data_IF_883467751013
#
_entry.id   IF_883467751013
#
_cell.length_a   1.000
_cell.length_b   1.000
_cell.length_c   1.000
_cell.angle_alpha   90.00
_cell.angle_beta   90.00
_cell.angle_gamma   90.00
#
_symmetry.space_group_name_H-M   'P 1'
#
loop_
_entity.id
_entity.type
_entity.pdbx_description
1 polymer ?
#
# COMPACT_ATOMS: atom_id res chain seq x y z
N UNK A 1 15.71 -2.81 15.41
CA UNK A 1 14.47 -2.01 16.17
C UNK A 1 13.48 -1.84 14.21
N UNK A 2 12.81 -1.73 15.39
CA UNK A 2 11.34 -1.76 14.88
C UNK A 2 10.83 -0.25 14.20
N UNK A 3 10.43 0.24 13.07
CA UNK A 3 9.92 1.20 12.49
C UNK A 3 8.27 1.39 12.57
N UNK A 4 8.00 2.17 13.87
CA UNK A 4 6.49 2.05 14.05
C UNK A 4 5.88 3.04 12.86
N UNK A 5 6.42 3.95 12.24
CA UNK A 5 5.82 4.90 11.68
C UNK A 5 6.40 4.52 10.06
N UNK A 6 5.39 4.34 9.36
CA UNK A 6 6.24 4.08 7.72
C UNK A 6 5.27 4.62 6.78
N UNK A 7 5.79 4.72 5.39
CA UNK A 7 5.04 4.68 4.61
C UNK A 7 5.61 4.64 3.22
N UNK A 8 5.11 4.84 1.79
CA UNK A 8 5.59 4.45 1.09
C UNK A 8 5.21 5.97 -0.43
N UNK A 9 5.92 6.11 -0.95
CA UNK A 9 5.36 7.36 -2.13
C UNK A 9 4.98 6.12 -3.09
N UNK A 10 3.28 5.86 -3.05
CA UNK A 10 2.14 5.41 -3.83
C UNK A 10 2.73 5.85 -5.04
N UNK A 11 2.75 4.72 -6.23
CA UNK A 11 3.44 4.88 -7.58
C UNK A 11 4.96 5.71 -7.83
N UNK A 12 5.85 5.58 -7.01
CA UNK A 12 6.72 6.18 -6.51
C UNK A 12 7.07 7.67 -6.72
N UNK A 13 8.29 7.84 -6.33
CA UNK A 13 8.56 9.54 -6.46
C UNK A 13 8.71 10.11 -7.80
N UNK A 14 9.56 9.18 -8.61
CA UNK A 14 9.20 9.89 -9.93
C UNK A 14 9.34 8.92 -10.66
N UNK A 15 9.07 9.64 -12.11
CA UNK A 15 8.35 8.67 -13.40
C UNK A 15 7.12 8.14 -12.82
N UNK A 16 6.84 7.46 -14.13
CA UNK A 16 5.75 6.31 -14.31
C UNK A 16 4.68 7.79 -15.48
N UNK A 17 4.43 6.73 -16.29
CA UNK A 17 3.10 7.86 -17.21
C UNK A 17 1.86 7.23 -16.69
N UNK A 18 0.54 8.40 -16.57
CA UNK A 18 -0.30 8.14 -16.28
C UNK A 18 -1.42 7.37 -17.29
N UNK A 19 -0.75 7.59 -19.00
CA UNK A 19 -1.94 6.54 -19.65
C UNK A 19 -0.84 5.16 -19.93
N UNK A 20 0.10 4.67 -19.38
CA UNK A 20 0.65 3.62 -19.17
C UNK A 20 -0.27 2.32 -18.54
N UNK A 21 -0.83 1.51 -19.49
CA UNK A 21 -1.09 0.53 -18.53
C UNK A 21 -0.37 -0.67 -17.94
N UNK A 22 0.78 -0.80 -17.68
CA UNK A 22 1.57 -1.23 -16.99
C UNK A 22 1.70 -0.20 -15.90
N UNK A 23 2.41 0.89 -15.78
CA UNK A 23 2.35 2.02 -15.01
C UNK A 23 0.81 2.12 -14.37
N UNK A 24 -0.20 1.78 -14.65
CA UNK A 24 -1.89 2.36 -13.81
C UNK A 24 -1.71 0.76 -12.83
N UNK A 25 -1.43 -0.34 -13.56
CA UNK A 25 -1.35 -1.76 -12.78
C UNK A 25 -0.39 -1.42 -11.63
N UNK A 26 0.96 -1.03 -11.79
CA UNK A 26 1.45 -0.66 -10.63
C UNK A 26 0.77 -0.22 -9.50
N UNK A 27 0.33 1.15 -10.29
CA UNK A 27 -0.18 2.77 -9.15
C UNK A 27 -1.43 1.32 -8.17
N UNK A 28 -1.80 1.12 -9.00
CA UNK A 28 -3.26 -0.02 -8.49
C UNK A 28 -3.16 -0.77 -7.50
N UNK A 29 -1.91 -2.03 -7.53
CA UNK A 29 -1.48 -2.85 -6.75
C UNK A 29 -0.54 -1.85 -5.63
N UNK A 30 -0.11 -1.15 -5.90
CA UNK A 30 0.53 -0.33 -4.66
C UNK A 30 -0.43 0.65 -3.91
N UNK A 31 -1.32 1.15 -4.60
CA UNK A 31 -2.35 1.51 -3.41
C UNK A 31 -3.05 0.56 -2.71
N UNK A 32 -3.13 -0.63 -3.02
CA UNK A 32 -3.95 -1.47 -2.52
C UNK A 32 -2.79 -1.62 -1.41
N UNK A 33 -1.65 -2.22 -1.46
CA UNK A 33 -0.55 -2.30 -0.65
C UNK A 33 -0.35 -0.84 0.67
N UNK A 34 -0.54 -0.08 0.15
CA UNK A 34 -0.75 1.31 0.71
C UNK A 34 -1.22 2.11 1.44
N UNK A 35 -2.71 1.09 1.56
CA UNK A 35 -3.83 1.24 2.12
C UNK A 35 -3.99 0.49 3.43
N UNK A 36 -2.46 -0.50 3.58
CA UNK A 36 -2.51 -1.14 4.81
C UNK A 36 -1.07 -0.67 5.49
N UNK A 37 -0.52 0.12 5.10
CA UNK A 37 0.34 1.01 5.17
C UNK A 37 0.28 2.32 7.28
N UNK A 38 0.93 2.38 8.08
CA UNK A 38 0.70 3.18 9.10
C UNK A 38 0.37 4.41 8.81
N UNK A 39 1.23 4.82 7.19
CA UNK A 39 0.59 6.43 6.86
C UNK A 39 0.76 6.13 5.23
N UNK A 40 -0.48 6.41 4.51
CA UNK A 40 -1.04 6.32 3.14
C UNK A 40 -1.03 7.77 2.42
N UNK A 41 -0.17 7.57 1.72
CA UNK A 41 0.06 8.90 0.81
C UNK A 41 0.20 8.12 -0.97
N UNK A 42 -0.64 8.90 -1.70
CA UNK A 42 0.37 9.53 -2.95
C UNK A 42 1.10 10.57 -2.94
N UNK A 43 2.30 10.58 -3.13
CA UNK A 43 3.34 11.16 -3.51
C UNK A 43 4.41 10.91 -5.06
N UNK A 44 5.06 12.34 -5.45
CA UNK A 44 6.08 11.55 -6.51
C UNK A 44 5.24 12.65 -8.27
N UNK A 45 6.07 12.80 -8.72
CA UNK A 45 5.49 13.35 -9.96
C UNK A 45 5.67 12.22 -11.27
N UNK A 46 4.34 12.41 -12.16
CA UNK A 46 4.20 11.83 -13.23
C UNK A 46 4.75 12.65 -14.29
N UNK A 47 5.10 11.45 -15.67
CA UNK A 47 5.52 11.79 -16.41
C UNK A 47 4.15 11.85 -17.95
N UNK A 48 3.83 12.95 -18.74
CA UNK A 48 4.94 13.74 -19.29
C UNK A 48 5.23 15.25 -18.35
N UNK A 49 6.53 15.55 -18.21
CA UNK A 49 6.79 16.68 -17.34
C UNK A 49 6.57 17.78 -18.48
N UNK A 50 5.83 19.00 -18.22
CA UNK A 50 5.94 20.14 -19.14
C UNK A 50 7.03 20.94 -18.72
N UNK A 51 7.68 21.12 -20.02
CA UNK A 51 8.76 22.12 -19.38
C UNK A 51 8.08 23.70 -19.03
N UNK A 52 8.47 24.32 -17.76
CA UNK A 52 7.52 25.60 -17.47
C UNK A 52 9.23 26.64 -17.85
N UNK A 53 8.90 28.05 -18.88
CA UNK A 53 9.31 28.72 -19.14
C UNK A 53 8.71 29.77 -18.40
N UNK A 54 9.75 30.71 -17.17
CA UNK A 54 10.01 31.86 -16.21
C UNK A 54 10.03 33.24 -17.41
N UNK A 55 9.44 33.95 -16.10
CA UNK A 55 9.45 35.77 -17.35
C UNK A 55 10.65 35.83 -17.41
N UNK A 56 11.45 35.09 -17.06
CA UNK A 56 13.26 35.62 -17.46
C UNK A 56 13.91 34.78 -18.56
N UNK A 57 13.22 34.06 -18.92
CA UNK A 57 13.44 33.13 -20.27
C UNK A 57 13.64 31.68 -20.05
N UNK A 58 13.96 31.23 -18.63
CA UNK A 58 14.80 29.88 -18.17
C UNK A 58 13.76 29.13 -18.13
N UNK A 59 14.22 28.19 -18.89
CA UNK A 59 13.27 26.58 -18.50
C UNK A 59 13.79 25.90 -17.13
N UNK A 60 12.34 26.10 -16.38
CA UNK A 60 12.41 25.04 -15.22
C UNK A 60 11.68 23.72 -15.37
N UNK A 61 12.07 22.69 -15.25
CA UNK A 61 11.50 21.73 -14.68
C UNK A 61 9.49 22.07 -13.95
N UNK A 62 8.54 21.94 -15.15
CA UNK A 62 7.53 21.88 -14.48
C UNK A 62 6.88 20.51 -13.50
N UNK A 63 5.57 20.97 -13.18
CA UNK A 63 5.12 19.75 -12.54
C UNK A 63 4.94 18.64 -13.53
N UNK A 64 4.99 17.40 -13.00
CA UNK A 64 4.28 16.69 -14.15
C UNK A 64 3.09 16.90 -14.58
N UNK A 65 2.89 15.52 -15.26
CA UNK A 65 1.38 15.32 -15.28
C UNK A 65 0.78 14.98 -13.65
N UNK A 66 -0.80 14.99 -13.64
CA UNK A 66 -1.40 14.91 -12.91
C UNK A 66 -1.30 13.57 -12.03
N UNK A 67 -1.40 13.74 -10.84
CA UNK A 67 -1.33 12.24 -10.02
C UNK A 67 -2.48 12.51 -8.95
N UNK A 68 -3.50 12.38 -9.11
CA UNK A 68 -4.84 12.28 -8.30
C UNK A 68 -5.71 11.07 -8.62
N UNK A 69 -6.08 10.26 -7.90
CA UNK A 69 -6.34 8.97 -7.82
C UNK A 69 -7.79 8.85 -9.26
N UNK A 70 -8.18 10.09 -9.49
CA UNK A 70 -8.93 10.18 -11.22
C UNK A 70 -8.11 10.52 -12.16
N UNK A 71 -6.84 10.24 -11.93
CA UNK A 71 -6.07 10.22 -13.03
C UNK A 71 -5.33 9.33 -13.71
N UNK A 72 -5.87 8.33 -13.71
CA UNK A 72 -5.30 6.89 -13.98
C UNK A 72 -6.48 6.43 -14.90
N UNK A 73 -7.29 7.41 -15.02
CA UNK A 73 -8.50 6.23 -15.99
C UNK A 73 -9.91 5.83 -14.88
N UNK A 74 -11.01 5.61 -15.26
CA UNK A 74 -12.36 5.41 -14.85
C UNK A 74 -12.20 4.02 -14.40
N UNK A 75 -12.20 3.39 -14.71
CA UNK A 75 -11.55 1.73 -13.88
C UNK A 75 -10.95 2.02 -12.73
N UNK A 76 -9.81 2.39 -12.94
CA UNK A 76 -8.78 2.45 -11.92
C UNK A 76 -9.34 3.28 -10.98
N UNK A 77 -10.17 4.57 -11.10
CA UNK A 77 -10.85 5.51 -10.17
C UNK A 77 -11.40 4.78 -9.05
N UNK A 78 -12.45 3.77 -9.48
CA UNK A 78 -13.38 3.23 -8.66
C UNK A 78 -12.82 2.01 -8.19
N UNK A 79 -11.15 1.45 -8.46
CA UNK A 79 -10.53 0.40 -7.67
C UNK A 79 -9.95 1.45 -6.15
N UNK A 80 -9.44 2.67 -6.82
CA UNK A 80 -8.80 3.10 -6.04
C UNK A 80 -9.43 4.00 -4.77
N UNK A 81 -10.85 4.29 -4.87
CA UNK A 81 -11.57 4.95 -4.36
C UNK A 81 -12.22 4.02 -3.42
N UNK A 82 -13.00 2.56 -3.74
CA UNK A 82 -13.05 1.80 -2.90
C UNK A 82 -11.87 1.60 -1.99
N UNK A 83 -10.56 1.36 -2.13
CA UNK A 83 -9.78 1.25 -1.01
C UNK A 83 -9.36 2.29 -0.31
N UNK A 84 -9.99 3.51 -0.81
CA UNK A 84 -9.86 5.13 0.43
C UNK A 84 -11.22 4.50 1.25
N UNK A 85 -12.02 4.11 0.87
CA UNK A 85 -13.18 2.94 1.46
C UNK A 85 -13.01 2.59 2.55
N UNK A 86 -12.21 1.59 2.20
CA UNK A 86 -11.32 0.38 3.49
C UNK A 86 -10.41 1.07 3.94
N UNK A 87 -10.08 1.80 3.83
CA UNK A 87 -8.93 2.80 4.81
C UNK A 87 -9.60 3.33 5.75
N UNK A 88 -10.86 3.92 5.54
CA UNK A 88 -11.41 4.93 6.03
C UNK A 88 -12.24 4.07 7.13
N UNK A 89 -12.68 2.78 7.06
CA UNK A 89 -13.41 1.62 8.07
C UNK A 89 -12.60 1.00 8.56
N UNK A 90 -11.15 1.45 8.38
CA UNK A 90 -10.22 1.07 9.71
C UNK A 90 -9.76 2.16 10.24
N UNK A 91 -10.12 3.44 10.17
CA UNK A 91 -9.36 4.86 10.72
C UNK A 91 -9.42 4.37 12.51
N UNK A 92 -9.92 3.90 13.03
CA UNK A 92 -10.11 3.31 14.35
C UNK A 92 -9.43 2.86 15.20
N UNK A 93 -9.10 1.36 14.13
CA UNK A 93 -7.99 0.19 14.62
C UNK A 93 -6.91 0.99 13.79
N UNK A 94 -6.24 1.54 12.87
CA UNK A 94 -5.26 2.12 12.71
C UNK A 94 -4.94 2.80 13.75
N UNK A 95 -6.06 4.14 14.41
CA UNK A 95 -5.57 4.87 15.60
C UNK A 95 -4.89 3.85 16.56
N UNK A 96 -5.37 2.95 17.03
CA UNK A 96 -5.57 2.08 18.19
C UNK A 96 -3.96 1.42 18.01
N UNK A 97 -3.89 0.99 17.04
CA UNK A 97 -2.26 0.63 16.80
C UNK A 97 -1.25 1.60 16.47
N UNK A 98 -1.56 3.04 16.46
CA UNK A 98 -0.82 3.87 16.33
C UNK A 98 -0.43 4.38 17.79
N UNK A 99 -1.14 4.42 18.74
CA UNK A 99 -1.08 4.94 19.89
C UNK A 99 -0.44 3.47 20.67
N UNK A 100 -0.63 2.96 20.56
CA UNK A 100 0.13 1.20 21.08
C UNK A 100 1.42 1.20 20.43
N UNK A 101 1.99 1.59 19.57
CA UNK A 101 2.99 2.21 18.51
C UNK A 101 3.79 3.40 19.59
N UNK A 102 3.22 4.37 19.68
CA UNK A 102 3.32 5.62 20.66
C UNK A 102 3.39 4.55 22.10
N UNK A 103 3.09 4.07 22.63
CA UNK A 103 3.12 3.83 23.92
C UNK A 103 4.04 2.54 24.29
N UNK A 104 4.24 1.53 23.25
CA UNK A 104 5.16 0.23 23.96
C UNK A 104 5.80 0.10 22.62
N UNK A 105 6.05 0.87 21.93
CA UNK A 105 7.37 0.87 20.45
C UNK A 105 6.56 -0.48 19.83
N UNK A 106 5.35 -0.96 19.66
CA UNK A 106 4.99 -2.22 18.96
C UNK A 106 4.70 -1.68 17.28
N UNK A 107 5.09 -2.40 16.47
CA UNK A 107 4.69 -1.74 15.15
C UNK A 107 3.97 -1.80 15.11
N UNK A 108 3.22 -1.33 13.74
CA UNK A 108 1.60 -1.13 13.13
C UNK A 108 2.08 -2.27 11.87
N UNK A 109 3.12 -1.93 10.71
CA UNK A 109 3.30 -3.18 9.84
C UNK A 109 4.26 -4.25 11.20
N UNK A 110 3.91 -5.66 10.85
CA UNK A 110 4.41 -6.84 11.70
C UNK A 110 5.25 -7.68 10.80
N UNK A 111 6.31 -8.26 10.64
CA UNK A 111 6.41 -9.42 10.03
C UNK A 111 6.05 -10.73 10.78
N UNK A 112 5.70 -11.78 9.38
CA UNK A 112 4.87 -12.84 10.05
C UNK A 112 5.65 -13.82 11.38
N UNK A 113 6.41 -13.59 11.25
CA UNK A 113 7.30 -13.98 12.31
C UNK A 113 7.80 -13.31 13.91
N UNK A 114 7.43 -12.51 13.80
CA UNK A 114 7.06 -11.23 15.20
C UNK A 114 5.84 -11.54 15.55
N UNK A 115 4.71 -12.23 15.03
CA UNK A 115 3.20 -12.41 15.74
C UNK A 115 2.94 -13.67 15.97
N UNK A 116 4.43 -14.90 15.08
CA UNK A 116 4.05 -16.18 15.43
C UNK A 116 5.10 -16.89 15.22
N UNK A 117 6.04 -16.51 16.16
CA UNK A 117 7.51 -16.59 16.45
C UNK A 117 7.75 -18.22 16.35
N UNK A 118 6.69 -18.67 17.30
CA UNK A 118 7.06 -20.41 17.53
C UNK A 118 6.93 -21.08 15.85
N UNK A 119 5.92 -20.68 14.49
CA UNK A 119 6.12 -20.95 13.52
C UNK A 119 6.76 -20.72 12.96
N UNK A 120 8.07 -22.33 12.42
CA UNK A 120 9.16 -22.05 11.84
C UNK A 120 8.82 -21.35 10.25
N UNK A 121 7.80 -21.51 9.47
CA UNK A 121 7.15 -20.91 8.54
C UNK A 121 6.84 -19.62 8.37
N UNK A 122 6.91 -18.89 9.43
CA UNK A 122 6.99 -17.76 9.43
C UNK A 122 8.22 -16.90 9.23
N UNK A 123 9.17 -17.67 9.51
CA UNK A 123 10.66 -16.79 9.32
C UNK A 123 11.00 -16.65 7.64
N UNK A 124 10.72 -17.50 7.37
CA UNK A 124 10.80 -17.28 5.32
C UNK A 124 9.58 -16.50 4.71
N UNK A 125 8.70 -16.00 5.34
CA UNK A 125 7.75 -15.12 5.12
C UNK A 125 8.52 -13.72 4.34
N UNK A 126 8.64 -13.37 3.24
CA UNK A 126 9.16 -11.80 2.62
C UNK A 126 7.83 -11.41 2.04
N UNK A 127 6.89 -11.41 2.00
CA UNK A 127 5.91 -11.09 0.69
C UNK A 127 4.24 -10.89 1.62
N UNK A 128 4.30 -11.61 2.76
CA UNK A 128 3.16 -10.89 3.38
C UNK A 128 3.40 -9.93 4.99
N UNK A 129 2.82 -9.94 5.74
CA UNK A 129 2.62 -9.00 6.45
C UNK A 129 1.51 -8.97 7.50
N UNK A 130 1.27 -8.94 8.62
CA UNK A 130 0.52 -8.65 9.86
C UNK A 130 0.38 -6.96 9.80
N UNK A 131 -0.86 -6.19 9.90
CA UNK A 131 -0.98 -5.17 9.89
C UNK A 131 -2.05 -5.36 11.56
N UNK A 132 -1.35 -4.41 12.13
CA UNK A 132 -1.28 -5.15 13.70
C UNK A 132 -1.53 -6.55 14.06
N UNK A 133 -2.17 -7.22 15.10
CA UNK A 133 -2.54 -8.74 15.19
C UNK A 133 -3.56 -8.96 14.45
N UNK A 134 -4.56 -8.46 13.75
CA UNK A 134 -5.41 -8.83 13.40
C UNK A 134 -5.91 -9.17 12.23
N UNK A 135 -5.04 -8.34 11.11
CA UNK A 135 -5.24 -8.35 9.31
C UNK A 135 -3.81 -8.78 8.79
N UNK A 136 -3.57 -9.98 8.76
CA UNK A 136 -2.79 -10.56 7.47
C UNK A 136 -2.70 -9.64 5.65
N UNK A 137 -2.11 -9.40 5.82
CA UNK A 137 -2.08 -8.33 4.44
C UNK A 137 -0.95 -9.54 3.14
N UNK A 138 -1.44 -9.43 2.35
CA UNK A 138 -0.85 -10.27 1.51
C UNK A 138 -0.87 -9.55 0.19
N UNK A 139 -0.20 -8.95 -0.05
CA UNK A 139 -0.04 -7.96 -2.20
C UNK A 139 0.29 -8.50 -2.60
N UNK A 140 -0.41 -8.30 -4.03
CA UNK A 140 0.31 -9.17 -5.29
C UNK A 140 1.35 -8.08 -5.91
N UNK A 141 2.50 -8.59 -5.70
CA UNK A 141 3.84 -8.05 -6.00
C UNK A 141 4.36 -8.32 -7.42
N UNK A 142 3.58 -8.97 -7.84
CA UNK A 142 3.66 -9.81 -9.88
C UNK A 142 2.84 -8.80 -10.42
N UNK A 143 3.18 -8.52 -11.53
CA UNK A 143 2.96 -7.67 -12.53
C UNK A 143 1.85 -8.88 -13.31
N UNK A 144 0.45 -8.54 -14.00
CA UNK A 144 -0.85 -9.50 -14.31
C UNK A 144 -0.51 -10.88 -13.86
N UNK A 145 -0.64 -11.02 -12.22
CA UNK A 145 -0.92 -11.90 -11.33
C UNK A 145 -2.67 -12.02 -11.09
N UNK A 146 -2.79 -12.93 -11.53
CA UNK A 146 -4.68 -13.17 -10.89
C UNK A 146 -4.42 -13.72 -9.52
N UNK A 147 -3.55 -14.60 -8.91
CA UNK A 147 -3.47 -15.44 -7.54
C UNK A 147 -2.30 -15.47 -7.48
N UNK A 148 -2.35 -16.18 -5.66
CA UNK A 148 -0.95 -16.32 -5.29
C UNK A 148 -1.61 -17.27 -3.94
N UNK A 149 -0.57 -17.60 -3.78
CA UNK A 149 -0.60 -18.45 -2.29
C UNK A 149 -0.10 -17.66 -1.57
N UNK A 150 -1.06 -17.96 -0.10
CA UNK A 150 -0.98 -17.13 0.86
C UNK A 150 -0.74 -18.00 2.39
N UNK A 151 0.47 -18.09 2.61
CA UNK A 151 0.67 -18.83 3.78
C UNK A 151 -0.44 -18.25 5.45
N UNK A 152 -1.07 -19.40 6.02
CA UNK A 152 -2.05 -18.49 7.02
C UNK A 152 -1.64 -19.85 8.47
N UNK A 153 -1.04 -19.07 8.85
CA UNK A 153 -0.29 -19.38 10.74
C UNK A 153 -1.17 -20.73 11.23
N UNK A 154 -0.96 -21.52 11.94
CA UNK A 154 -1.93 -22.36 12.25
C UNK A 154 -2.37 -21.69 14.09
N UNK A 155 -3.26 -22.08 14.26
CA UNK A 155 -3.64 -21.41 15.76
C UNK A 155 -4.68 -20.56 16.23
N UNK A 156 -4.93 -20.11 14.85
CA UNK A 156 -6.26 -19.21 14.40
C UNK A 156 -7.47 -19.65 13.46
N UNK A 157 -8.22 -18.81 13.39
CA UNK A 157 -9.66 -19.23 12.40
C UNK A 157 -8.82 -17.63 11.30
N UNK A 158 -8.71 -18.10 9.91
CA UNK A 158 -8.85 -16.73 9.26
C UNK A 158 -9.73 -16.69 8.14
N UNK A 159 -10.14 -15.13 8.04
CA UNK A 159 -11.37 -14.98 7.14
C UNK A 159 -11.33 -14.10 5.93
N UNK A 160 -11.19 -14.65 4.73
CA UNK A 160 -11.21 -13.93 3.47
C UNK A 160 -11.42 -12.28 3.05
N UNK A 161 -11.83 -11.56 3.75
CA UNK A 161 -12.36 -10.03 4.03
C UNK A 161 -13.21 -10.14 3.36
N UNK A 162 -13.27 -10.01 1.45
CA UNK A 162 -14.02 -10.01 0.13
C UNK A 162 -15.00 -11.13 0.45
N UNK A 163 -14.98 -11.73 0.32
CA UNK A 163 -15.89 -13.31 0.22
C UNK A 163 -16.66 -13.66 1.63
N UNK A 164 -15.52 -13.53 2.65
CA UNK A 164 -15.81 -13.80 3.88
C UNK A 164 -16.00 -15.43 4.35
N UNK A 165 -15.00 -16.14 3.39
CA UNK A 165 -14.58 -17.35 3.37
C UNK A 165 -14.03 -18.03 4.26
N UNK A 166 -13.90 -18.90 5.42
CA UNK A 166 -13.09 -19.16 6.26
C UNK A 166 -12.21 -20.31 6.16
N UNK A 167 -11.10 -20.28 6.70
CA UNK A 167 -9.64 -20.90 6.60
C UNK A 167 -9.27 -21.33 8.07
#
# INVERSE_FOLDING_TARGET
RQIPWWTTDIGGFHGGVTEDPDFQELLVRWFQFGTFCPVMRIHGNRGPREEIINKAGEVREGTGADNEVWSFGEKNYEILTKFIGVREKMRDYTRSLMAEAHEKGTPVMRTMFYEFPEDAACWDISDAYMFGSDILVAPIVRAKATSRTVYLPAGASWTLANTGDVY
#
